data_IF_789308234314
#
_entry.id   IF_789308234314
#
_cell.length_a   1.000
_cell.length_b   1.000
_cell.length_c   1.000
_cell.angle_alpha   90.00
_cell.angle_beta   90.00
_cell.angle_gamma   90.00
#
_symmetry.space_group_name_H-M   'P 1'
#
loop_
_entity.id
_entity.type
_entity.pdbx_description
1 polymer ?
#
# COMPACT_ATOMS: atom_id res chain seq x y z
N UNK A 1 10.60 6.58 -23.00
CA UNK A 1 8.83 6.24 -22.41
C UNK A 1 8.22 4.89 -22.49
N UNK A 2 8.01 4.45 -23.29
CA UNK A 2 7.49 3.08 -23.46
C UNK A 2 7.99 2.14 -22.81
N UNK A 3 9.45 1.75 -23.11
CA UNK A 3 10.64 1.01 -22.50
C UNK A 3 10.37 1.11 -21.11
N UNK A 4 10.58 2.26 -20.44
CA UNK A 4 10.42 2.29 -18.74
C UNK A 4 8.88 1.92 -18.47
N UNK A 5 8.31 2.45 -18.99
CA UNK A 5 6.51 1.80 -18.35
C UNK A 5 6.19 0.43 -18.18
N UNK A 6 6.97 -0.20 -19.86
CA UNK A 6 6.89 -1.69 -19.68
C UNK A 6 7.92 -2.97 -18.48
N UNK A 7 9.08 -2.03 -18.46
CA UNK A 7 9.81 -2.38 -17.53
C UNK A 7 9.28 -2.37 -15.65
N UNK A 8 8.06 -1.17 -15.35
CA UNK A 8 7.66 -1.55 -14.03
C UNK A 8 6.31 -2.12 -14.16
N UNK A 9 5.77 -2.27 -15.07
CA UNK A 9 5.11 -3.21 -15.39
C UNK A 9 5.22 -4.96 -15.57
N UNK A 10 6.52 -5.19 -15.77
CA UNK A 10 7.26 -6.69 -15.76
C UNK A 10 7.71 -6.68 -13.90
N UNK A 11 8.13 -5.44 -13.45
CA UNK A 11 8.49 -5.25 -12.17
C UNK A 11 7.58 -5.76 -11.05
N UNK A 12 6.07 -5.08 -11.44
CA UNK A 12 4.85 -5.43 -10.45
C UNK A 12 3.68 -6.91 -10.58
N UNK A 13 4.12 -7.14 -11.95
CA UNK A 13 3.68 -8.76 -12.45
C UNK A 13 4.94 -9.74 -11.49
N UNK A 14 6.46 -9.56 -11.55
CA UNK A 14 6.77 -10.23 -10.92
C UNK A 14 6.34 -10.44 -8.94
N UNK A 15 6.28 -9.53 -9.25
CA UNK A 15 6.20 -9.34 -6.70
C UNK A 15 4.75 -10.19 -6.53
N UNK A 16 3.51 -9.34 -7.82
CA UNK A 16 2.47 -10.70 -7.75
C UNK A 16 1.86 -11.43 -8.01
N UNK A 17 3.27 -12.10 -8.77
CA UNK A 17 3.51 -13.83 -8.99
C UNK A 17 3.89 -14.71 -7.68
N UNK A 18 5.01 -13.83 -7.04
CA UNK A 18 5.87 -14.76 -5.71
C UNK A 18 4.21 -14.05 -4.72
N UNK A 19 3.52 -13.32 -4.99
CA UNK A 19 3.34 -12.93 -3.72
C UNK A 19 1.76 -14.16 -3.43
N UNK A 20 1.49 -14.64 -5.00
CA UNK A 20 -0.18 -15.68 -5.02
C UNK A 20 0.93 -16.91 -4.54
N UNK A 21 1.87 -16.96 -4.66
CA UNK A 21 2.74 -18.05 -4.37
C UNK A 21 2.36 -18.25 -2.65
N UNK A 22 2.41 -17.57 -2.11
CA UNK A 22 3.14 -17.61 -0.51
C UNK A 22 2.69 -16.71 0.66
N UNK A 23 0.99 -16.19 -0.33
CA UNK A 23 -0.22 -15.41 0.39
C UNK A 23 -0.91 -16.42 0.87
N UNK A 24 -1.52 -17.47 0.51
CA UNK A 24 -2.01 -18.49 0.68
C UNK A 24 -3.48 -17.70 1.05
N UNK A 25 -3.76 -17.10 -0.41
CA UNK A 25 -5.36 -16.31 0.18
C UNK A 25 -5.11 -15.03 1.04
N UNK A 26 -4.69 -14.51 1.56
CA UNK A 26 -4.47 -13.53 2.27
C UNK A 26 -4.61 -12.08 1.39
N UNK A 27 -5.26 -10.80 1.60
CA UNK A 27 -5.51 -9.61 0.96
C UNK A 27 -4.36 -9.02 0.86
N UNK A 28 -4.63 -8.47 -0.28
CA UNK A 28 -3.12 -8.02 -0.59
C UNK A 28 -3.31 -6.05 -0.05
N UNK A 29 -1.98 -5.60 0.43
CA UNK A 29 -1.86 -4.48 0.38
C UNK A 29 -0.80 -4.02 -0.31
N UNK A 30 -1.86 -3.29 -1.23
CA UNK A 30 -1.00 -2.45 -2.47
C UNK A 30 -0.82 -1.41 -2.30
N UNK A 31 0.68 -0.60 -3.09
CA UNK A 31 0.75 0.60 -2.66
C UNK A 31 0.96 1.55 -4.27
N UNK A 32 0.85 2.48 -4.06
CA UNK A 32 1.11 3.24 -5.65
C UNK A 32 1.37 4.64 -5.20
N UNK A 33 2.22 5.55 -5.81
CA UNK A 33 2.60 6.46 -5.34
C UNK A 33 3.09 7.89 -6.57
N UNK A 34 2.26 8.44 -6.82
CA UNK A 34 3.08 9.80 -7.59
C UNK A 34 3.85 10.17 -7.18
N UNK A 35 3.96 11.41 -7.94
CA UNK A 35 5.15 12.50 -7.38
C UNK A 35 4.85 13.38 -6.07
N UNK A 36 3.39 13.32 -6.14
CA UNK A 36 2.91 14.34 -5.12
C UNK A 36 1.85 13.64 -4.07
N UNK A 37 1.58 12.79 -4.56
CA UNK A 37 0.54 12.13 -3.70
C UNK A 37 0.99 10.80 -3.04
N UNK A 38 0.36 9.25 -2.16
CA UNK A 38 0.69 8.33 -2.12
C UNK A 38 -0.70 7.75 -1.37
N UNK A 39 -1.00 6.12 -1.91
CA UNK A 39 -2.15 5.69 -1.76
C UNK A 39 -1.71 4.21 -1.33
N UNK A 40 -2.75 3.91 -0.33
CA UNK A 40 -2.54 2.04 -0.29
C UNK A 40 -3.85 1.75 0.20
N UNK A 41 -4.28 0.57 -0.95
CA UNK A 41 -5.58 -0.45 -0.64
C UNK A 41 -4.90 -1.81 -0.21
N UNK A 42 -5.81 -1.89 0.60
CA UNK A 42 -6.47 -3.79 0.89
C UNK A 42 -7.38 -4.41 -0.01
N UNK A 43 -6.82 -4.87 -1.04
CA UNK A 43 -7.81 -5.72 -2.09
C UNK A 43 -7.71 -7.45 -1.57
N UNK A 44 -9.03 -7.90 -1.65
CA UNK A 44 -9.11 -9.08 -1.57
C UNK A 44 -9.58 -9.81 -3.37
N UNK A 45 -8.18 -10.63 -3.64
CA UNK A 45 -8.25 -10.89 -4.59
C UNK A 45 -9.24 -11.81 -5.34
N UNK A 46 -9.62 -12.72 -4.22
CA UNK A 46 -10.62 -13.73 -4.22
C UNK A 46 -11.97 -13.15 -5.00
N UNK A 47 -12.10 -12.49 -3.68
CA UNK A 47 -13.24 -11.81 -3.76
C UNK A 47 -14.09 -10.66 -5.13
N UNK A 48 -12.71 -10.13 -5.34
CA UNK A 48 -12.56 -9.44 -6.32
C UNK A 48 -12.36 -7.70 -5.63
N UNK A 49 -12.77 -7.60 -4.60
CA UNK A 49 -13.05 -5.90 -4.01
C UNK A 49 -11.91 -5.61 -2.82
N UNK A 50 -11.85 -4.08 -2.79
CA UNK A 50 -11.10 -3.42 -2.26
C UNK A 50 -11.85 -3.54 -0.52
N UNK A 51 -11.08 -4.08 0.09
CA UNK A 51 -11.49 -3.92 1.91
C UNK A 51 -11.05 -2.73 2.53
N UNK A 52 -10.34 -1.78 2.16
CA UNK A 52 -10.07 -0.87 2.78
C UNK A 52 -8.99 -0.29 2.20
N UNK A 53 -9.01 1.34 2.34
CA UNK A 53 -8.37 2.18 1.21
C UNK A 53 -7.61 3.78 2.34
N UNK A 54 -6.48 3.90 1.98
CA UNK A 54 -6.08 5.41 2.37
C UNK A 54 -5.64 5.91 1.43
N UNK A 55 -5.39 7.28 1.65
CA UNK A 55 -4.38 8.29 0.38
C UNK A 55 -4.64 9.51 1.43
N UNK A 56 -3.09 10.37 0.69
CA UNK A 56 -2.47 11.87 1.18
C UNK A 56 -3.43 12.27 0.83
N UNK A 57 -5.23 12.19 0.17
CA UNK A 57 -5.92 12.71 -0.62
C UNK A 57 -7.24 13.16 0.50
N UNK A 58 -7.26 11.67 1.52
CA UNK A 58 -7.93 11.79 2.35
C UNK A 58 -8.34 13.19 2.96
N UNK A 59 -9.28 13.16 3.54
CA UNK A 59 -9.68 14.52 4.22
C UNK A 59 -9.33 14.60 5.56
N UNK A 60 -9.47 13.27 6.08
CA UNK A 60 -8.19 13.11 7.39
C UNK A 60 -7.18 13.64 7.49
N UNK A 61 -6.61 13.05 6.42
CA UNK A 61 -4.99 13.51 6.35
C UNK A 61 -4.72 14.93 5.79
N UNK A 62 -5.05 15.01 4.96
CA UNK A 62 -5.13 16.20 3.98
C UNK A 62 -5.19 17.82 5.12
N UNK A 63 -5.63 18.08 6.13
CA UNK A 63 -5.63 18.80 6.60
C UNK A 63 -4.28 18.85 7.74
N UNK A 64 -3.67 17.68 8.15
CA UNK A 64 -2.36 17.89 9.28
C UNK A 64 -0.88 17.45 8.41
N UNK A 65 -1.36 17.37 6.85
CA UNK A 65 -0.02 17.66 6.18
C UNK A 65 0.45 18.40 5.47
N UNK A 66 1.64 18.95 5.64
CA UNK A 66 2.35 19.53 4.81
C UNK A 66 2.20 19.60 3.13
N UNK A 67 2.23 18.47 3.06
CA UNK A 67 2.59 17.60 1.80
C UNK A 67 2.46 16.09 1.58
N UNK A 68 2.29 15.58 0.22
CA UNK A 68 1.51 14.59 0.37
C UNK A 68 2.62 13.55 0.27
N UNK A 69 4.32 14.62 -0.45
CA UNK A 69 5.20 13.86 -1.34
C UNK A 69 6.10 13.42 -0.34
N UNK A 70 6.29 13.74 1.07
CA UNK A 70 7.68 12.92 2.27
C UNK A 70 7.22 11.34 3.10
N UNK A 71 8.00 11.53 3.18
CA UNK A 71 7.97 9.91 4.56
C UNK A 71 6.91 10.00 5.22
N UNK A 72 6.57 11.22 6.06
CA UNK A 72 5.91 11.30 7.16
C UNK A 72 4.47 11.40 6.78
N UNK A 73 4.17 11.85 5.28
CA UNK A 73 2.64 11.38 4.61
C UNK A 73 2.85 10.33 4.55
N UNK A 74 3.60 9.24 3.87
CA UNK A 74 3.61 7.99 3.96
C UNK A 74 2.93 6.95 4.81
N UNK A 75 3.91 8.07 6.36
CA UNK A 75 3.68 6.84 7.29
C UNK A 75 2.24 7.19 8.08
N UNK A 76 1.54 7.99 8.06
CA UNK A 76 0.29 8.35 7.79
C UNK A 76 -0.64 7.77 7.26
N UNK A 77 -0.67 7.65 6.08
CA UNK A 77 -1.32 6.75 5.03
C UNK A 77 -1.38 5.09 5.34
N UNK A 78 -0.21 4.86 5.95
CA UNK A 78 -0.11 3.92 6.30
C UNK A 78 -0.59 3.15 7.28
N UNK A 79 -0.44 3.97 8.56
CA UNK A 79 -1.20 4.05 9.71
C UNK A 79 -2.73 4.36 9.55
N UNK A 80 -3.81 4.62 8.69
CA UNK A 80 -4.74 5.43 8.44
C UNK A 80 -5.66 3.95 7.63
N UNK A 81 -4.52 3.49 6.93
CA UNK A 81 -4.93 2.11 5.91
C UNK A 81 -5.34 1.15 7.14
N UNK A 82 -4.17 0.77 8.11
CA UNK A 82 -3.89 -0.23 9.16
C UNK A 82 -5.40 -0.03 9.84
N UNK A 83 -5.43 1.27 10.47
CA UNK A 83 -6.80 1.27 11.39
C UNK A 83 -8.32 0.74 10.73
N UNK A 84 -8.35 1.16 9.30
CA UNK A 84 -9.40 0.96 8.54
C UNK A 84 -9.66 -0.48 8.11
N UNK A 85 -8.53 -1.11 7.89
CA UNK A 85 -8.63 -3.29 8.15
C UNK A 85 -8.92 -3.58 9.16
N UNK A 86 -8.48 -2.33 10.38
CA UNK A 86 -8.54 -3.53 11.48
C UNK A 86 -10.13 -3.05 11.81
N UNK A 87 -10.66 -2.48 11.43
CA UNK A 87 -12.05 -1.71 11.21
C UNK A 87 -13.28 -3.02 10.56
N UNK A 88 -12.71 -3.32 9.84
CA UNK A 88 -12.87 -4.39 8.59
C UNK A 88 -12.74 -5.47 8.74
N UNK A 89 -12.07 -6.33 10.37
CA UNK A 89 -12.01 -7.50 10.13
C UNK A 89 -10.61 -7.85 10.06
N UNK A 90 -10.04 -7.54 9.26
CA UNK A 90 -8.43 -7.60 8.34
C UNK A 90 -7.61 -7.24 9.55
N UNK A 91 -6.54 -8.29 9.15
CA UNK A 91 -5.19 -8.27 10.42
C UNK A 91 -3.80 -8.58 9.49
N UNK A 92 -4.33 -9.77 8.66
CA UNK A 92 -2.73 -10.55 8.20
C UNK A 92 -3.04 -10.36 6.70
N UNK A 93 -1.73 -9.13 6.18
CA UNK A 93 -2.34 -9.38 4.56
C UNK A 93 -0.56 -9.42 3.88
N UNK A 94 -0.60 -9.45 2.64
CA UNK A 94 0.37 -9.42 1.80
C UNK A 94 1.29 -8.31 1.28
N UNK A 95 2.17 -7.76 1.77
CA UNK A 95 2.59 -6.57 1.04
C UNK A 95 3.17 -6.66 -0.42
N UNK A 96 2.23 -5.93 -1.60
CA UNK A 96 2.64 -5.95 -3.09
C UNK A 96 3.30 -4.45 -2.94
N UNK A 97 4.30 -3.94 -2.87
CA UNK A 97 4.86 -2.66 -3.35
C UNK A 97 4.86 -2.32 -4.74
N UNK A 98 4.34 -3.14 -5.59
CA UNK A 98 4.35 -3.08 -6.91
C UNK A 98 5.44 -2.85 -7.81
N UNK A 99 5.63 -1.84 -8.29
CA UNK A 99 6.93 -2.02 -9.32
C UNK A 99 7.90 -0.99 -8.16
N UNK A 100 7.68 -0.85 -7.59
CA UNK A 100 8.58 0.61 -6.22
C UNK A 100 9.87 -0.50 -5.81
N UNK A 101 10.92 0.59 -5.55
CA UNK A 101 11.62 -0.06 -4.63
C UNK A 101 10.80 -0.28 -3.09
N UNK A 102 11.51 -0.85 -2.33
CA UNK A 102 11.15 -1.02 -0.70
C UNK A 102 12.04 -0.04 0.07
N UNK A 103 12.10 1.40 0.03
CA UNK A 103 12.64 2.54 0.67
C UNK A 103 11.83 3.68 0.17
N UNK A 104 12.10 4.94 1.26
CA UNK A 104 12.07 5.93 1.59
C UNK A 104 10.30 5.80 1.91
N UNK A 105 9.79 6.53 1.26
CA UNK A 105 7.90 6.58 1.30
C UNK A 105 7.27 5.11 1.62
N UNK A 106 7.38 4.23 0.30
CA UNK A 106 7.33 3.11 0.12
C UNK A 106 7.66 2.03 1.74
N UNK A 107 8.78 2.23 2.42
CA UNK A 107 9.08 1.37 3.24
C UNK A 107 8.50 1.88 4.46
N UNK A 108 8.11 3.81 4.52
CA UNK A 108 7.71 4.20 5.58
C UNK A 108 5.99 3.72 6.02
N UNK A 109 5.27 3.77 4.74
CA UNK A 109 4.09 3.53 4.51
C UNK A 109 4.12 2.03 5.75
N UNK A 110 4.79 0.90 4.85
CA UNK A 110 4.50 -0.28 5.50
C UNK A 110 5.05 -0.56 6.83
N UNK A 111 6.09 0.24 7.08
CA UNK A 111 6.67 0.25 8.80
C UNK A 111 5.58 0.54 9.59
N UNK A 112 4.85 2.07 9.25
CA UNK A 112 3.95 2.30 10.14
C UNK A 112 2.66 1.38 9.74
N UNK A 113 1.67 0.78 9.08
CA UNK A 113 0.97 -0.10 8.79
C UNK A 113 1.41 -1.28 9.79
N UNK A 114 2.10 -1.81 9.67
CA UNK A 114 2.78 -2.90 10.33
C UNK A 114 2.79 -2.55 12.40
N UNK A 115 3.07 -1.26 12.96
CA UNK A 115 2.88 -0.24 13.97
C UNK A 115 1.98 -0.55 14.34
N UNK A 116 0.65 -0.34 13.46
CA UNK A 116 -0.65 -0.09 13.82
C UNK A 116 -1.32 -1.18 13.82
N UNK A 117 -0.76 -2.55 13.28
CA UNK A 117 -1.82 -3.69 13.67
C UNK A 117 -1.50 -4.73 12.73
N UNK A 118 -1.02 -4.28 11.46
CA UNK A 118 -0.75 -5.46 9.73
C UNK A 118 0.07 -5.70 10.62
N UNK A 119 -0.02 -7.06 10.20
CA UNK A 119 0.81 -8.49 9.82
C UNK A 119 1.40 -8.99 8.42
N UNK A 120 2.15 -8.83 8.31
CA UNK A 120 3.02 -9.05 7.29
C UNK A 120 4.47 -9.19 7.26
#
# INVERSE_FOLDING_TARGET
MAVQKQSLQRRAQRVRRQLKKVGNGRPRLSVYRSSKNIYAQIIDDAAGNTVASASTLDADLRKKLKTGSDTEAAAAVGKLVAERASKAGVKDVVFDRGPYIFHGRVKALAEAARESGLTF
#
